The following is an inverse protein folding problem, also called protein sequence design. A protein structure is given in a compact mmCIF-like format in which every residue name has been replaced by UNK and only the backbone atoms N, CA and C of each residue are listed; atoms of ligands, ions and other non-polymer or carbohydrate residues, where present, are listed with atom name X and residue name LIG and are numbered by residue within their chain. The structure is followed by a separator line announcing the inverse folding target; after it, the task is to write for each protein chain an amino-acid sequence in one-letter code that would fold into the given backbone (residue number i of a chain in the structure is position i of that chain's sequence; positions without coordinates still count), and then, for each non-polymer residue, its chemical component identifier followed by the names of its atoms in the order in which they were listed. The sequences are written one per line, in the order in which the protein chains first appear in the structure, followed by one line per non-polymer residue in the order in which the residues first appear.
data_IF_482213173504
#
_entry.id   IF_482213173504
#
_cell.length_a   1.000
_cell.length_b   1.000
_cell.length_c   1.000
_cell.angle_alpha   90.00
_cell.angle_beta   90.00
_cell.angle_gamma   90.00
#
_symmetry.space_group_name_H-M   'P 1'
#
loop_
_entity.id
_entity.type
_entity.pdbx_description
1 polymer ?
#
# COMPACT_ATOMS: atom_id res chain seq x y z
N UNK A 1 28.26 -10.27 18.67
CA UNK A 1 28.59 -8.72 19.32
C UNK A 1 30.15 -8.66 18.32
N UNK A 2 30.16 -7.48 17.75
CA UNK A 2 31.65 -6.96 17.67
C UNK A 2 32.33 -5.69 18.59
N UNK A 3 33.48 -5.87 18.91
CA UNK A 3 34.18 -4.73 19.98
C UNK A 3 35.48 -4.64 19.29
N UNK A 4 36.21 -3.77 19.78
CA UNK A 4 37.46 -2.91 19.64
C UNK A 4 37.68 -1.69 20.26
N UNK A 5 38.93 -1.16 19.86
CA UNK A 5 39.28 0.21 20.02
C UNK A 5 39.06 1.04 19.03
N UNK A 6 39.34 2.37 18.96
CA UNK A 6 39.32 3.07 18.47
C UNK A 6 40.06 3.22 16.86
N UNK A 7 39.38 3.26 15.65
CA UNK A 7 40.38 2.78 14.37
C UNK A 7 41.05 1.51 14.34
N UNK A 8 40.43 0.51 14.50
CA UNK A 8 40.86 -1.28 14.70
C UNK A 8 39.96 -1.63 14.11
N UNK A 9 39.34 -1.49 12.70
CA UNK A 9 39.02 -1.96 11.90
C UNK A 9 37.65 -2.51 11.70
N UNK A 10 37.04 -2.10 12.91
CA UNK A 10 34.95 -2.53 12.97
C UNK A 10 34.34 -2.11 11.78
N UNK A 11 34.36 -0.97 11.23
CA UNK A 11 33.37 -0.35 10.21
C UNK A 11 33.85 -1.68 8.65
N UNK A 12 35.60 -1.73 9.14
CA UNK A 12 36.29 -2.49 7.66
C UNK A 12 35.90 -4.04 7.74
N UNK A 13 35.67 -4.34 8.77
CA UNK A 13 35.19 -6.10 9.30
C UNK A 13 33.53 -5.70 8.89
N UNK A 14 32.57 -4.72 8.85
CA UNK A 14 31.40 -4.64 8.77
C UNK A 14 30.80 -4.38 7.08
N UNK A 15 31.87 -3.61 6.45
CA UNK A 15 31.55 -3.21 5.00
C UNK A 15 32.23 -4.61 4.07
N UNK A 16 33.33 -5.44 5.14
CA UNK A 16 34.14 -6.78 4.55
C UNK A 16 32.92 -8.02 4.02
N UNK A 17 31.76 -7.81 5.31
CA UNK A 17 30.99 -8.72 5.54
C UNK A 17 29.40 -8.60 4.51
N UNK A 18 29.53 -7.01 4.06
CA UNK A 18 28.75 -6.45 3.37
C UNK A 18 28.82 -6.51 2.02
N UNK A 19 30.09 -6.96 1.93
CA UNK A 19 30.26 -6.65 0.07
C UNK A 19 30.25 -8.49 -0.21
N UNK A 20 30.45 -9.23 0.83
CA UNK A 20 31.03 -10.95 0.67
C UNK A 20 29.28 -11.38 0.79
N UNK A 21 28.16 -10.71 1.29
CA UNK A 21 26.58 -10.97 1.05
C UNK A 21 26.06 -10.48 0.28
N UNK A 22 24.76 -10.85 -0.57
CA UNK A 22 24.12 -10.48 -1.42
C UNK A 22 23.27 -9.58 -0.72
N UNK A 23 22.36 -10.02 0.08
CA UNK A 23 21.36 -9.67 0.53
C UNK A 23 21.55 -8.97 2.20
N UNK A 24 22.32 -8.25 2.01
CA UNK A 24 22.61 -7.56 3.45
C UNK A 24 21.47 -6.31 3.83
N UNK A 25 21.28 -6.02 4.63
CA UNK A 25 20.34 -4.72 5.74
C UNK A 25 21.81 -4.29 6.70
N UNK A 26 22.46 -2.90 5.80
CA UNK A 26 23.37 -2.04 6.66
C UNK A 26 23.23 -1.22 7.31
N UNK A 27 22.75 -0.97 8.47
CA UNK A 27 22.19 0.42 9.49
C UNK A 27 23.67 0.35 9.80
N UNK A 28 24.59 1.71 9.08
CA UNK A 28 25.69 2.75 9.18
C UNK A 28 25.45 3.89 10.25
N UNK A 29 26.69 3.95 11.00
CA UNK A 29 27.11 4.98 12.15
C UNK A 29 26.43 6.59 11.51
N UNK A 30 25.31 7.11 12.19
CA UNK A 30 25.44 8.45 11.63
C UNK A 30 24.20 8.39 10.61
N UNK A 31 23.67 6.97 9.74
CA UNK A 31 22.63 7.29 8.98
C UNK A 31 21.69 7.46 9.33
N UNK A 32 20.84 8.03 10.57
CA UNK A 32 19.47 8.03 11.58
C UNK A 32 19.93 9.58 11.90
N UNK A 33 21.37 10.52 11.83
CA UNK A 33 21.18 11.82 12.15
C UNK A 33 20.71 12.71 11.34
N UNK A 34 19.84 13.75 12.03
CA UNK A 34 19.54 14.77 11.24
C UNK A 34 20.31 15.57 11.14
N UNK A 35 20.28 16.38 9.33
CA UNK A 35 21.01 17.47 9.28
C UNK A 35 20.31 18.87 9.34
N UNK A 36 18.84 18.41 8.51
CA UNK A 36 17.76 19.38 8.62
C UNK A 36 16.31 18.76 8.93
N UNK A 37 15.54 19.64 10.24
CA UNK A 37 14.10 19.23 10.37
C UNK A 37 13.11 19.21 9.43
N UNK A 38 13.16 19.98 8.18
CA UNK A 38 11.82 20.07 7.00
C UNK A 38 12.07 19.31 6.41
N UNK A 39 13.35 18.65 5.20
CA UNK A 39 13.74 17.74 4.56
C UNK A 39 13.60 16.47 5.33
N UNK A 40 14.15 16.57 6.22
CA UNK A 40 13.98 15.04 6.82
C UNK A 40 12.71 14.61 7.01
N UNK A 41 11.64 15.79 7.94
CA UNK A 41 10.27 15.09 8.17
C UNK A 41 9.51 14.86 6.39
N UNK A 42 9.70 15.29 5.57
CA UNK A 42 9.26 15.37 3.88
C UNK A 42 9.73 13.78 3.56
N UNK A 43 11.30 13.45 3.83
CA UNK A 43 11.34 12.30 3.01
C UNK A 43 11.09 10.91 4.44
N UNK A 44 11.04 11.14 5.63
CA UNK A 44 10.30 10.66 6.63
C UNK A 44 8.82 10.26 6.55
N UNK A 45 8.09 10.80 6.16
CA UNK A 45 6.56 11.00 5.53
C UNK A 45 6.49 10.43 4.33
N UNK A 46 7.22 10.13 3.64
CA UNK A 46 7.28 9.72 1.90
C UNK A 46 7.92 7.82 2.11
N UNK A 47 8.79 7.86 2.88
CA UNK A 47 9.19 6.61 2.92
C UNK A 47 8.32 5.61 3.73
N UNK A 48 7.25 6.46 5.03
CA UNK A 48 6.15 5.31 5.82
C UNK A 48 5.31 5.56 4.76
N UNK A 49 4.99 6.04 3.50
CA UNK A 49 3.83 6.22 2.34
C UNK A 49 4.33 4.90 1.26
N UNK A 50 5.41 4.99 1.11
CA UNK A 50 6.48 3.94 0.49
C UNK A 50 6.01 2.48 0.83
N UNK A 51 6.38 2.50 1.83
CA UNK A 51 6.29 1.28 2.56
C UNK A 51 4.63 0.51 2.83
N UNK A 52 4.29 1.88 3.04
CA UNK A 52 2.30 1.45 3.15
C UNK A 52 1.69 1.46 2.15
N UNK A 53 2.26 1.83 0.37
CA UNK A 53 1.69 2.11 -0.26
C UNK A 53 0.36 0.67 -0.39
N UNK A 54 0.67 -0.47 0.32
CA UNK A 54 -0.43 -1.41 -0.64
C UNK A 54 -1.71 -0.88 0.50
N UNK A 55 -1.43 -0.34 1.64
CA UNK A 55 -2.52 -0.27 2.80
C UNK A 55 -3.30 0.48 1.91
N UNK A 56 -3.09 2.04 0.89
CA UNK A 56 -3.38 2.76 0.57
C UNK A 56 -4.26 2.07 -0.65
N UNK A 57 -3.52 1.06 -1.39
CA UNK A 57 -4.16 0.31 -2.37
C UNK A 57 -5.27 -0.62 -2.06
N UNK A 58 -5.37 -1.37 -1.29
CA UNK A 58 -6.13 -1.99 -0.63
C UNK A 58 -7.37 -1.59 0.10
N UNK A 59 -7.28 0.08 0.91
CA UNK A 59 -8.14 0.46 1.63
C UNK A 59 -8.84 1.51 0.50
N UNK A 60 -8.09 1.49 -0.68
CA UNK A 60 -8.87 2.28 -1.59
C UNK A 60 -9.46 1.37 -2.95
N UNK A 61 -9.40 0.30 -2.91
CA UNK A 61 -9.67 -0.99 -3.66
C UNK A 61 -11.38 -1.22 -4.16
N UNK A 62 -12.17 -0.50 -3.58
CA UNK A 62 -13.35 -0.17 -3.39
C UNK A 62 -13.84 0.89 -3.74
N UNK A 63 -13.18 2.09 -3.79
CA UNK A 63 -13.44 3.05 -4.76
C UNK A 63 -12.82 2.86 -5.88
N UNK A 64 -11.58 2.47 -6.46
CA UNK A 64 -11.23 2.05 -7.61
C UNK A 64 -12.05 1.42 -8.41
N UNK A 65 -12.72 0.09 -8.18
CA UNK A 65 -13.85 -0.47 -9.16
C UNK A 65 -15.03 0.21 -8.98
N UNK A 66 -15.53 1.33 -8.33
CA UNK A 66 -16.74 2.06 -8.87
C UNK A 66 -16.12 3.28 -9.83
N UNK A 67 -15.03 3.67 -9.36
CA UNK A 67 -14.29 4.54 -10.50
C UNK A 67 -14.27 4.47 -11.64
N UNK A 68 -13.93 2.94 -11.73
CA UNK A 68 -13.60 2.27 -13.71
C UNK A 68 -15.22 2.16 -14.00
N UNK A 69 -16.35 1.75 -13.25
CA UNK A 69 -17.72 1.83 -13.72
C UNK A 69 -18.08 3.69 -14.13
N UNK A 70 -17.71 4.29 -13.57
CA UNK A 70 -18.21 5.74 -13.58
C UNK A 70 -17.36 6.42 -14.61
N UNK A 71 -16.22 6.14 -15.44
CA UNK A 71 -15.26 6.12 -16.24
C UNK A 71 -16.00 5.96 -17.68
N UNK A 72 -16.72 5.12 -17.35
CA UNK A 72 -17.94 4.83 -18.41
C UNK A 72 -18.87 5.64 -18.96
N UNK A 73 -19.52 6.35 -17.84
CA UNK A 73 -20.53 6.84 -17.94
C UNK A 73 -20.46 8.51 -18.17
N UNK A 74 -20.90 8.84 -19.73
CA UNK A 74 -20.97 10.34 -19.95
C UNK A 74 -22.62 11.25 -20.12
N UNK A 75 -22.77 11.55 -19.19
CA UNK A 75 -24.30 12.45 -18.92
C UNK A 75 -24.38 13.56 -19.95
N UNK A 76 -23.65 14.25 -20.90
CA UNK A 76 -23.59 14.71 -21.17
C UNK A 76 -24.43 13.96 -22.93
N UNK A 77 -23.56 12.95 -23.58
CA UNK A 77 -23.88 12.07 -24.10
C UNK A 77 -24.98 11.97 -24.06
N UNK A 78 -25.40 11.42 -22.63
CA UNK A 78 -26.88 10.99 -22.31
C UNK A 78 -27.68 11.72 -22.46
N UNK A 79 -27.33 13.31 -21.84
CA UNK A 79 -28.50 14.79 -22.10
C UNK A 79 -28.59 14.78 -23.80
N UNK A 80 -28.11 14.56 -24.75
CA UNK A 80 -27.99 14.76 -26.09
C UNK A 80 -29.09 14.09 -26.81
N UNK A 81 -28.61 12.67 -26.63
CA UNK A 81 -29.15 11.05 -26.66
C UNK A 81 -30.92 11.81 -26.58
N UNK A 82 -31.35 11.73 -24.96
CA UNK A 82 -32.39 12.18 -24.60
C UNK A 82 -33.29 13.46 -25.50
N UNK A 83 -32.44 14.39 -25.64
CA UNK A 83 -32.72 15.94 -25.92
C UNK A 83 -32.94 15.38 -27.79
N UNK A 84 -31.91 14.71 -28.66
CA UNK A 84 -32.18 13.95 -30.06
C UNK A 84 -33.24 13.14 -30.55
N UNK A 85 -33.52 12.52 -29.35
CA UNK A 85 -35.25 11.46 -29.41
C UNK A 85 -36.52 12.51 -29.31
N UNK A 86 -36.23 13.49 -28.27
CA UNK A 86 -37.43 14.29 -28.06
C UNK A 86 -37.47 15.07 -29.52
N UNK A 87 -36.60 15.36 -30.10
CA UNK A 87 -36.64 16.40 -30.98
C UNK A 87 -37.30 15.63 -32.00
N UNK A 88 -36.80 14.64 -32.85
CA UNK A 88 -37.00 13.29 -33.47
C UNK A 88 -38.48 13.12 -33.34
N UNK A 89 -38.68 12.52 -31.98
CA UNK A 89 -40.22 12.30 -31.48
C UNK A 89 -41.26 13.35 -32.30
N UNK A 90 -41.24 14.74 -31.62
CA UNK A 90 -41.87 15.79 -32.35
C UNK A 90 -41.90 16.10 -33.54
N UNK A 91 -41.06 15.76 -34.08
CA UNK A 91 -40.94 16.20 -35.78
C UNK A 91 -41.29 15.48 -36.47
N UNK A 92 -41.82 14.00 -35.44
CA UNK A 92 -42.03 12.71 -36.64
C UNK A 92 -43.81 13.17 -36.32
N UNK A 93 -44.22 13.65 -35.26
CA UNK A 93 -45.54 13.96 -34.74
C UNK A 93 -45.99 15.24 -36.01
N UNK A 94 -45.02 16.24 -36.03
CA UNK A 94 -45.43 17.03 -36.80
C UNK A 94 -45.61 16.58 -38.60
N UNK A 95 -44.38 16.02 -38.38
CA UNK A 95 -44.92 15.27 -39.87
C UNK A 95 -46.00 14.09 -40.48
N UNK A 96 -46.81 13.75 -39.21
CA UNK A 96 -47.60 12.84 -39.29
C UNK A 96 -48.87 12.69 -40.31
N UNK A 97 -48.89 13.92 -40.89
CA UNK A 97 -49.93 13.60 -42.40
C UNK A 97 -49.26 13.56 -43.36
N UNK A 98 -47.56 13.92 -43.45
CA UNK A 98 -46.89 14.01 -44.91
C UNK A 98 -46.26 12.41 -44.71
N UNK A 99 -46.49 11.31 -43.90
CA UNK A 99 -46.30 9.82 -44.27
C UNK A 99 -46.36 9.31 -45.60
N UNK A 100 -45.36 8.88 -46.37
CA UNK A 100 -45.49 8.21 -47.75
C UNK A 100 -45.46 6.99 -47.47
N UNK A 101 -45.32 5.72 -48.56
CA UNK A 101 -45.25 4.55 -48.53
C UNK A 101 -44.20 3.73 -47.69
N UNK A 102 -43.34 4.18 -47.12
CA UNK A 102 -42.06 3.66 -46.83
C UNK A 102 -42.30 4.00 -45.25
N UNK A 103 -42.65 5.09 -44.90
CA UNK A 103 -42.64 5.58 -43.27
C UNK A 103 -44.18 4.90 -42.80
N UNK A 104 -45.03 4.35 -43.66
CA UNK A 104 -45.98 3.51 -42.90
C UNK A 104 -46.07 2.18 -42.97
N UNK A 105 -44.65 1.90 -43.28
CA UNK A 105 -44.19 0.69 -42.80
C UNK A 105 -43.89 0.23 -41.23
N UNK A 106 -44.51 -0.79 -40.74
CA UNK A 106 -44.48 -1.27 -39.17
C UNK A 106 -42.93 -1.04 -38.73
N UNK A 107 -42.11 -1.64 -39.20
CA UNK A 107 -40.48 -1.87 -38.93
C UNK A 107 -39.97 0.22 -38.66
N UNK A 108 -40.21 0.98 -39.52
CA UNK A 108 -39.64 2.16 -39.57
C UNK A 108 -40.18 3.04 -38.43
N UNK A 109 -40.61 2.90 -37.05
CA UNK A 109 -40.76 2.72 -36.48
C UNK A 109 -40.31 2.49 -35.12
N UNK A 110 -40.22 0.91 -35.33
CA UNK A 110 -39.97 -0.05 -34.95
C UNK A 110 -38.97 -0.06 -33.25
N UNK A 111 -39.32 -0.55 -32.52
CA UNK A 111 -37.97 -0.16 -31.09
C UNK A 111 -37.09 -1.56 -31.02
N UNK A 112 -36.01 -1.22 -30.68
CA UNK A 112 -34.75 -2.03 -30.63
C UNK A 112 -35.67 -3.03 -29.29
N UNK A 113 -35.23 -4.69 -29.24
CA UNK A 113 -35.49 -5.29 -28.30
C UNK A 113 -34.25 -4.97 -27.33
N UNK A 114 -34.89 -4.93 -26.03
CA UNK A 114 -33.85 -4.67 -24.61
C UNK A 114 -33.03 -6.02 -24.35
N UNK A 115 -31.59 -5.98 -24.58
CA UNK A 115 -30.66 -7.07 -24.55
C UNK A 115 -30.32 -6.91 -22.86
N UNK A 116 -30.63 -7.82 -22.14
CA UNK A 116 -30.59 -7.93 -21.02
C UNK A 116 -29.03 -8.02 -20.39
N UNK A 117 -28.53 -7.89 -19.30
CA UNK A 117 -26.91 -8.48 -18.84
C UNK A 117 -27.79 -9.84 -17.62
N UNK A 118 -26.36 -10.71 -18.50
CA UNK A 118 -26.22 -12.12 -17.39
C UNK A 118 -25.55 -12.29 -16.10
N UNK A 119 -24.70 -10.84 -15.99
CA UNK A 119 -24.03 -10.61 -14.84
C UNK A 119 -24.45 -11.19 -13.83
N UNK A 120 -25.47 -11.06 -12.61
CA UNK A 120 -25.95 -11.61 -11.87
C UNK A 120 -25.76 -13.33 -12.00
N UNK A 121 -26.31 -13.74 -12.48
CA UNK A 121 -26.45 -15.05 -13.11
C UNK A 121 -24.92 -15.83 -12.99
N UNK A 122 -24.36 -15.66 -13.67
CA UNK A 122 -22.80 -15.75 -13.38
C UNK A 122 -22.27 -15.57 -12.13
N UNK A 123 -22.26 -14.72 -11.61
CA UNK A 123 -21.96 -14.21 -10.52
C UNK A 123 -22.46 -15.34 -9.11
N UNK A 124 -24.04 -15.92 -9.88
CA UNK A 124 -24.82 -16.88 -8.34
C UNK A 124 -24.21 -18.24 -8.68
N UNK A 125 -23.60 -18.64 -10.05
CA UNK A 125 -23.36 -19.96 -10.46
C UNK A 125 -21.85 -19.94 -9.76
N UNK A 126 -21.22 -19.16 -9.98
CA UNK A 126 -19.67 -19.07 -9.52
C UNK A 126 -19.84 -18.98 -7.69
N UNK A 127 -20.25 -18.59 -7.47
CA UNK A 127 -20.64 -18.65 -5.69
C UNK A 127 -20.91 -19.89 -5.70
N UNK A 128 -22.31 -20.61 -6.17
CA UNK A 128 -22.60 -22.25 -5.88
C UNK A 128 -21.66 -22.80 -5.84
N UNK A 129 -20.67 -22.42 -6.97
CA UNK A 129 -19.76 -23.22 -7.50
C UNK A 129 -18.13 -23.49 -6.15
N UNK A 130 -17.83 -22.13 -5.69
CA UNK A 130 -17.21 -21.75 -5.03
C UNK A 130 -17.65 -22.68 -3.81
N UNK A 131 -18.90 -23.00 -3.67
CA UNK A 131 -19.42 -23.41 -2.11
C UNK A 131 -19.20 -25.15 -2.65
N UNK A 132 -19.69 -25.19 -3.28
CA UNK A 132 -18.96 -26.95 -3.64
C UNK A 132 -17.80 -26.98 -4.22
N UNK A 133 -17.13 -26.93 -4.57
CA UNK A 133 -15.19 -26.74 -4.16
C UNK A 133 -14.63 -25.98 -2.67
N UNK A 134 -14.81 -25.80 -2.30
CA UNK A 134 -14.67 -25.65 -1.01
C UNK A 134 -13.90 -26.60 0.04
N UNK A 135 -12.77 -26.85 -0.36
CA UNK A 135 -12.13 -27.94 0.56
C UNK A 135 -12.00 -27.73 1.92
N UNK A 136 -11.67 -26.50 2.70
CA UNK A 136 -11.24 -25.60 4.13
C UNK A 136 -12.43 -26.07 4.72
N UNK A 137 -13.86 -25.31 4.47
CA UNK A 137 -14.53 -25.67 5.01
C UNK A 137 -15.76 -26.50 4.94
N UNK A 138 -15.33 -27.17 3.87
CA UNK A 138 -15.79 -28.97 3.58
C UNK A 138 -17.02 -29.62 4.64
N UNK A 139 -16.50 -29.78 5.66
CA UNK A 139 -16.93 -30.55 6.70
C UNK A 139 -18.43 -30.04 7.82
N UNK A 140 -18.27 -28.46 7.37
CA UNK A 140 -19.09 -27.36 7.92
C UNK A 140 -20.11 -27.33 6.90
N UNK A 141 -20.11 -27.17 5.87
CA UNK A 141 -21.09 -27.31 4.68
C UNK A 141 -21.97 -27.90 4.32
N UNK A 142 -21.06 -30.08 4.58
CA UNK A 142 -22.02 -30.55 4.71
C UNK A 142 -22.81 -30.83 5.33
N UNK A 143 -22.38 -30.13 6.64
CA UNK A 143 -23.45 -30.55 7.76
C UNK A 143 -24.73 -29.50 7.44
N UNK A 144 -25.04 -28.76 6.74
CA UNK A 144 -26.25 -27.97 6.64
C UNK A 144 -26.46 -28.03 5.36
N UNK A 145 -25.94 -28.68 4.36
CA UNK A 145 -26.40 -28.44 2.81
C UNK A 145 -25.92 -29.68 2.23
N UNK A 146 -26.71 -30.07 1.27
CA UNK A 146 -26.55 -31.17 0.83
C UNK A 146 -25.68 -30.94 -0.64
N UNK A 147 -24.33 -31.78 -0.84
CA UNK A 147 -23.68 -31.38 -1.74
C UNK A 147 -24.37 -31.65 -3.55
N UNK A 148 -25.20 -33.33 -3.50
CA UNK A 148 -26.06 -33.17 -4.53
C UNK A 148 -27.09 -32.33 -4.92
N UNK A 149 -27.63 -32.11 -4.20
CA UNK A 149 -29.25 -30.97 -4.33
C UNK A 149 -28.42 -29.21 -4.87
N UNK A 150 -26.76 -29.25 -4.23
CA UNK A 150 -26.90 -27.74 -4.91
C UNK A 150 -25.56 -27.84 -6.28
N UNK A 151 -25.25 -29.09 -6.26
CA UNK A 151 -25.05 -29.78 -7.72
C UNK A 151 -26.19 -29.84 -8.95
N UNK A 152 -27.48 -30.08 -8.28
CA UNK A 152 -28.68 -29.77 -9.53
C UNK A 152 -28.77 -28.52 -9.62
N UNK A 153 -28.68 -27.51 -8.70
CA UNK A 153 -28.72 -26.14 -8.71
C UNK A 153 -27.94 -25.59 -9.42
N UNK A 154 -26.38 -25.50 -9.53
CA UNK A 154 -25.48 -25.38 -10.31
C UNK A 154 -26.18 -25.87 -12.12
N UNK A 155 -26.24 -26.97 -12.02
CA UNK A 155 -26.80 -26.85 -13.74
C UNK A 155 -27.77 -26.28 -13.95
N UNK A 156 -28.67 -26.36 -13.61
CA UNK A 156 -30.15 -25.72 -13.17
C UNK A 156 -29.76 -24.17 -13.93
N UNK A 157 -29.01 -23.66 -13.21
CA UNK A 157 -28.45 -22.66 -13.25
C UNK A 157 -27.72 -21.99 -14.46
N UNK A 158 -26.72 -22.86 -15.12
CA UNK A 158 -26.23 -23.14 -16.03
C UNK A 158 -26.77 -23.19 -17.08
N UNK A 159 -28.08 -23.91 -17.19
CA UNK A 159 -29.14 -24.24 -18.25
C UNK A 159 -29.73 -23.21 -18.41
N UNK A 160 -30.22 -22.22 -17.69
CA UNK A 160 -30.87 -21.30 -17.41
C UNK A 160 -29.96 -19.76 -18.13
N UNK A 161 -28.62 -20.24 -18.52
CA UNK A 161 -27.32 -19.10 -18.53
C UNK A 161 -27.70 -19.15 -20.34
N UNK A 162 -27.56 -20.76 -20.19
CA UNK A 162 -27.61 -21.32 -22.30
C UNK A 162 -29.10 -20.75 -23.07
N UNK A 163 -30.20 -20.87 -22.06
CA UNK A 163 -31.37 -20.35 -22.81
C UNK A 163 -31.18 -18.62 -23.27
N UNK A 164 -31.20 -17.96 -21.62
CA UNK A 164 -31.20 -16.47 -22.05
C UNK A 164 -29.57 -16.04 -22.85
N UNK A 165 -28.60 -16.73 -23.13
CA UNK A 165 -28.20 -16.49 -23.85
C UNK A 165 -27.85 -16.59 -25.16
N UNK A 166 -29.17 -17.61 -25.80
CA UNK A 166 -29.68 -18.05 -26.97
C UNK A 166 -30.65 -16.91 -27.10
N UNK A 167 -31.86 -16.29 -26.34
CA UNK A 167 -32.38 -15.23 -26.62
C UNK A 167 -31.79 -14.30 -26.69
N UNK A 168 -30.70 -13.98 -25.58
CA UNK A 168 -30.18 -12.80 -26.26
C UNK A 168 -29.73 -12.59 -28.14
N UNK A 169 -28.55 -13.84 -28.07
CA UNK A 169 -27.88 -13.65 -29.55
C UNK A 169 -29.20 -13.33 -30.56
N UNK A 170 -30.23 -14.20 -30.38
CA UNK A 170 -32.32 -14.14 -31.21
C UNK A 170 -32.13 -12.49 -31.45
N UNK A 171 -32.02 -11.53 -30.00
CA UNK A 171 -32.93 -10.58 -29.93
C UNK A 171 -31.66 -9.49 -30.88
N UNK A 172 -30.46 -9.64 -29.97
CA UNK A 172 -29.55 -9.08 -31.08
C UNK A 172 -29.23 -9.22 -32.68
N UNK A 173 -29.38 -10.30 -33.21
CA UNK A 173 -29.74 -10.36 -34.44
C UNK A 173 -31.38 -9.81 -35.40
N UNK A 174 -31.77 -10.17 -34.67
CA UNK A 174 -33.26 -9.41 -34.78
C UNK A 174 -32.89 -8.21 -34.92
N UNK A 175 -32.40 -7.31 -33.59
CA UNK A 175 -31.89 -5.87 -33.84
C UNK A 175 -31.16 -5.15 -34.85
N UNK A 176 -30.34 -5.85 -35.10
CA UNK A 176 -29.48 -6.10 -36.78
C UNK A 176 -30.06 -5.68 -37.73
N UNK A 177 -30.71 -6.72 -38.03
CA UNK A 177 -32.18 -6.96 -39.11
C UNK A 177 -32.50 -5.76 -39.11
N UNK A 178 -33.44 -5.01 -38.17
CA UNK A 178 -34.19 -4.25 -37.78
C UNK A 178 -32.91 -2.46 -38.45
N UNK A 179 -32.26 -2.48 -37.95
CA UNK A 179 -31.47 -1.81 -37.79
C UNK A 179 -31.09 -1.12 -39.47
N UNK A 180 -30.64 -2.96 -40.10
CA UNK A 180 -30.52 -2.25 -41.94
C UNK A 180 -32.15 -2.06 -42.56
N UNK A 181 -33.14 -2.70 -42.48
CA UNK A 181 -33.86 -2.36 -43.20
C UNK A 181 -34.58 -1.04 -42.57
N UNK A 182 -34.82 0.16 -41.36
CA UNK A 182 -34.36 1.09 -41.06
C UNK A 182 -34.06 2.14 -41.73
N UNK A 183 -32.40 1.69 -41.90
CA UNK A 183 -31.43 2.59 -42.82
C UNK A 183 -31.91 2.66 -44.30
N UNK A 184 -32.50 1.26 -44.85
CA UNK A 184 -32.48 1.22 -45.93
C UNK A 184 -34.01 1.91 -46.70
N UNK A 185 -34.91 1.99 -45.40
CA UNK A 185 -36.08 2.71 -45.60
C UNK A 185 -35.78 4.37 -45.47
N UNK A 186 -35.07 4.40 -44.51
CA UNK A 186 -34.39 6.22 -44.01
C UNK A 186 -34.00 6.67 -45.26
N UNK A 187 -33.26 5.86 -46.24
CA UNK A 187 -32.60 6.46 -47.73
C UNK A 187 -33.66 6.87 -48.76
N UNK A 188 -35.14 6.04 -48.91
CA UNK A 188 -35.98 6.40 -49.73
C UNK A 188 -37.18 7.40 -49.45
N UNK A 189 -37.22 7.66 -47.83
CA UNK A 189 -38.03 8.93 -47.59
C UNK A 189 -37.13 10.09 -47.09
N UNK A 190 -38.66 11.00 -47.13
CA UNK A 190 -38.26 12.05 -46.46
C UNK A 190 -38.61 12.08 -45.16
N UNK A 191 -39.48 11.70 -44.76
CA UNK A 191 -39.81 11.50 -43.22
C UNK A 191 -39.02 11.55 -42.03
N UNK A 192 -39.00 11.85 -41.29
CA UNK A 192 -38.16 11.88 -39.75
C UNK A 192 -38.27 10.54 -39.17
N UNK A 193 -37.27 9.99 -39.09
CA UNK A 193 -37.34 8.56 -38.20
C UNK A 193 -37.58 8.90 -36.84
N UNK A 194 -38.17 8.08 -36.13
CA UNK A 194 -37.20 8.66 -34.64
C UNK A 194 -36.12 7.80 -33.85
N UNK A 195 -35.36 8.42 -33.45
CA UNK A 195 -34.17 7.92 -32.85
C UNK A 195 -34.14 6.83 -31.45
N UNK A 196 -33.76 6.01 -31.20
CA UNK A 196 -34.10 5.08 -30.17
C UNK A 196 -33.47 5.71 -28.83
N UNK A 197 -33.98 5.71 -28.10
CA UNK A 197 -33.05 6.12 -26.85
C UNK A 197 -32.97 5.05 -25.47
N UNK A 198 -32.14 4.62 -24.81
CA UNK A 198 -32.45 3.60 -23.67
C UNK A 198 -32.45 4.59 -22.51
N UNK A 199 -33.87 5.37 -21.88
CA UNK A 199 -33.57 5.81 -20.87
C UNK A 199 -33.99 5.16 -19.21
N UNK A 200 -33.85 3.77 -19.59
CA UNK A 200 -33.16 2.89 -18.41
C UNK A 200 -31.49 3.35 -18.29
N UNK A 201 -31.16 2.87 -19.37
CA UNK A 201 -29.43 2.94 -19.01
C UNK A 201 -29.01 4.48 -18.41
N UNK A 202 -30.15 5.43 -18.89
CA UNK A 202 -29.32 7.06 -18.85
C UNK A 202 -30.06 7.10 -17.55
N UNK A 203 -30.83 6.34 -16.49
CA UNK A 203 -31.33 6.87 -15.60
C UNK A 203 -30.65 6.33 -14.56
N UNK A 204 -29.90 5.05 -14.69
CA UNK A 204 -29.07 3.83 -14.41
C UNK A 204 -28.29 5.10 -13.66
N UNK A 205 -27.18 5.30 -14.83
CA UNK A 205 -26.36 6.07 -15.24
C UNK A 205 -26.40 7.26 -14.16
N UNK A 206 -27.35 8.16 -14.43
CA UNK A 206 -27.28 9.40 -13.60
C UNK A 206 -27.23 9.05 -11.80
N UNK A 207 -27.77 7.90 -11.53
CA UNK A 207 -27.97 7.36 -10.22
C UNK A 207 -26.70 6.46 -9.78
N UNK A 208 -25.92 6.02 -10.44
CA UNK A 208 -24.32 5.81 -10.42
C UNK A 208 -23.45 6.97 -10.39
N UNK A 209 -23.77 7.67 -10.74
CA UNK A 209 -23.20 9.19 -10.75
C UNK A 209 -23.41 9.56 -9.32
N UNK A 210 -24.68 10.09 -8.65
CA UNK A 210 -24.87 10.47 -7.63
C UNK A 210 -24.60 9.27 -6.71
N UNK A 211 -24.58 8.11 -6.59
CA UNK A 211 -23.78 7.27 -5.44
C UNK A 211 -22.40 7.58 -5.60
N UNK A 212 -21.71 7.54 -6.70
CA UNK A 212 -20.27 7.78 -6.80
C UNK A 212 -19.99 9.32 -5.98
N UNK A 213 -20.45 10.24 -5.93
CA UNK A 213 -20.58 11.49 -5.64
C UNK A 213 -20.68 11.26 -3.69
N UNK A 214 -21.98 10.47 -3.50
CA UNK A 214 -21.74 10.13 -2.19
C UNK A 214 -21.03 9.37 -1.41
N UNK A 215 -19.87 8.41 -1.78
CA UNK A 215 -19.10 7.64 -1.82
C UNK A 215 -18.12 8.57 -1.14
N UNK A 216 -17.38 9.36 -2.65
CA UNK A 216 -16.50 10.42 -2.22
C UNK A 216 -16.55 11.77 -1.60
N UNK A 217 -18.01 11.87 -1.17
CA UNK A 217 -17.92 13.38 -0.06
C UNK A 217 -17.79 12.58 1.11
N UNK A 218 -17.98 11.07 1.69
CA UNK A 218 -17.66 10.31 2.97
C UNK A 218 -16.21 9.68 3.09
N UNK A 219 -15.44 9.86 1.87
CA UNK A 219 -14.48 9.33 1.89
C UNK A 219 -13.45 10.27 2.10
N UNK A 220 -13.98 12.21 1.56
CA UNK A 220 -13.36 12.89 1.74
C UNK A 220 -13.59 13.59 3.78
N UNK A 221 -13.99 12.90 4.10
CA UNK A 221 -14.26 12.99 5.87
C UNK A 221 -13.07 12.81 6.49
N UNK A 222 -12.43 13.38 7.80
CA UNK A 222 -11.61 13.55 7.88
C UNK A 222 -11.82 11.90 9.09
N UNK A 223 -10.66 11.21 9.61
CA UNK A 223 -10.48 9.92 9.62
C UNK A 223 -9.82 9.54 9.93
N UNK A 224 -9.47 8.69 10.87
CA UNK A 224 -8.32 7.60 10.94
C UNK A 224 -8.81 6.15 10.74
N UNK A 225 -7.91 5.99 9.55
CA UNK A 225 -8.51 5.07 8.73
C UNK A 225 -7.42 3.26 9.01
N UNK A 226 -6.20 3.59 9.74
CA UNK A 226 -5.57 2.48 10.26
C UNK A 226 -4.96 2.95 11.47
N UNK A 227 -4.64 2.07 13.09
CA UNK A 227 -3.54 2.20 13.41
C UNK A 227 -3.35 1.19 14.00
N UNK A 228 -1.96 1.49 13.85
CA UNK A 228 -0.78 0.38 14.13
C UNK A 228 0.37 1.08 15.51
N UNK A 229 0.61 0.03 16.44
CA UNK A 229 1.07 -0.30 17.51
C UNK A 229 2.84 -0.72 17.44
N UNK A 230 3.69 0.34 17.52
CA UNK A 230 5.30 -0.24 17.28
C UNK A 230 6.39 -0.08 18.38
N UNK A 231 6.52 -0.70 19.61
CA UNK A 231 7.24 -0.40 20.63
C UNK A 231 6.61 1.26 21.04
N UNK A 232 5.91 1.21 21.70
CA UNK A 232 5.42 2.87 22.43
C UNK A 232 5.20 3.73 21.56
N UNK A 233 5.74 3.45 20.28
CA UNK A 233 4.90 4.56 18.97
C UNK A 233 3.38 4.15 18.45
N UNK A 234 2.91 4.51 17.70
CA UNK A 234 1.48 4.52 17.10
C UNK A 234 1.70 5.06 15.86
N UNK A 235 1.21 4.51 14.81
CA UNK A 235 1.40 4.88 13.40
C UNK A 235 -0.28 5.17 13.22
N UNK A 236 -0.24 6.60 13.16
CA UNK A 236 -1.95 6.79 12.21
C UNK A 236 -2.21 7.05 10.94
N UNK A 237 -2.79 6.51 10.19
CA UNK A 237 -3.33 6.71 8.84
C UNK A 237 -4.06 7.69 9.40
N UNK A 238 -4.35 8.88 8.97
CA UNK A 238 -5.46 9.85 8.18
C UNK A 238 -5.90 10.29 7.10
N UNK A 239 -7.32 9.98 6.77
CA UNK A 239 -7.84 10.69 5.87
C UNK A 239 -8.22 11.78 5.82
N UNK A 240 -7.71 12.62 4.61
CA UNK A 240 -8.25 13.73 4.65
C UNK A 240 -8.24 14.45 3.19
N UNK A 241 -9.33 15.66 3.46
CA UNK A 241 -9.48 16.18 1.71
C UNK A 241 -8.26 16.95 1.48
N UNK A 242 -7.46 16.92 0.29
CA UNK A 242 -6.85 17.88 -0.29
C UNK A 242 -7.02 19.06 -0.03
N UNK A 243 -5.81 19.88 0.21
CA UNK A 243 -6.25 21.58 0.42
C UNK A 243 -5.84 22.32 -0.82
N UNK A 244 -5.66 21.97 -1.64
CA UNK A 244 -5.15 22.74 -2.95
C UNK A 244 -4.22 21.91 -4.21
N UNK A 245 -4.67 22.39 -5.07
CA UNK A 245 -3.68 21.79 -6.38
C UNK A 245 -2.58 21.18 -6.18
N UNK A 246 -1.35 21.91 -5.04
CA UNK A 246 -0.12 21.67 -5.11
C UNK A 246 -0.17 20.22 -4.61
N UNK A 247 -0.62 19.76 -3.47
CA UNK A 247 -1.03 18.53 -3.23
C UNK A 247 -1.21 17.10 -3.54
N UNK A 248 -2.14 17.77 -4.78
CA UNK A 248 -2.70 16.41 -5.71
C UNK A 248 -1.29 16.19 -6.77
N UNK A 249 -0.81 17.63 -7.52
CA UNK A 249 0.30 17.48 -7.61
C UNK A 249 1.86 16.73 -7.44
N UNK A 250 1.76 16.61 -5.94
CA UNK A 250 2.75 16.00 -5.24
C UNK A 250 2.05 14.32 -5.30
N UNK A 251 0.93 14.22 -4.55
CA UNK A 251 -0.10 12.67 -4.50
C UNK A 251 0.28 11.97 -6.03
N UNK A 252 -0.11 12.67 -7.49
CA UNK A 252 -0.10 11.93 -8.51
C UNK A 252 1.26 12.02 -9.62
N UNK A 253 2.01 12.43 -8.86
CA UNK A 253 3.85 12.63 -9.23
C UNK A 253 3.59 13.52 -10.95
N UNK A 254 2.82 13.78 -11.36
CA UNK A 254 2.60 14.55 -12.45
C UNK A 254 3.45 15.76 -12.69
N UNK A 255 3.72 16.79 -13.89
CA UNK A 255 4.39 17.83 -14.10
C UNK A 255 3.21 18.69 -14.29
N UNK A 256 2.13 18.60 -14.80
CA UNK A 256 1.12 19.14 -14.82
C UNK A 256 0.21 20.11 -13.65
N UNK A 257 -0.06 21.27 -14.23
CA UNK A 257 -1.21 21.71 -13.20
C UNK A 257 -2.30 21.09 -12.79
N UNK A 258 -2.96 21.28 -11.75
CA UNK A 258 -4.27 20.75 -11.19
C UNK A 258 -5.30 21.72 -10.76
N UNK A 259 -4.55 22.84 -11.55
CA UNK A 259 -5.40 24.31 -10.82
C UNK A 259 -6.83 23.73 -11.42
N UNK A 260 -7.49 23.56 -12.17
CA UNK A 260 -8.82 23.69 -12.83
C UNK A 260 -9.24 22.47 -12.31
N UNK A 261 -8.93 21.58 -12.32
CA UNK A 261 -10.02 20.24 -11.84
C UNK A 261 -9.86 20.23 -10.43
N UNK A 262 -8.87 21.48 -9.65
CA UNK A 262 -8.74 21.39 -7.98
C UNK A 262 -10.03 22.03 -8.03
N UNK A 263 -10.65 23.12 -8.78
CA UNK A 263 -11.74 23.69 -9.16
C UNK A 263 -13.38 23.12 -8.60
N UNK A 264 -13.03 22.00 -9.21
CA UNK A 264 -14.45 21.46 -9.21
C UNK A 264 -14.18 20.23 -8.38
N UNK A 265 -13.04 20.30 -7.83
CA UNK A 265 -13.04 19.18 -6.55
C UNK A 265 -14.26 18.94 -5.41
N UNK A 266 -15.04 20.00 -5.37
CA UNK A 266 -16.35 19.91 -4.69
C UNK A 266 -17.48 19.04 -5.23
N UNK A 267 -17.16 19.14 -6.71
CA UNK A 267 -18.23 18.01 -7.33
C UNK A 267 -17.08 16.90 -7.92
N UNK A 268 -17.45 15.32 -7.42
CA UNK A 268 -16.75 14.29 -7.72
C UNK A 268 -16.82 13.87 -9.39
N UNK A 269 -17.60 14.34 -9.80
CA UNK A 269 -17.77 13.96 -11.29
C UNK A 269 -17.58 14.99 -12.07
N UNK A 270 -17.37 16.40 -12.02
CA UNK A 270 -16.82 16.94 -12.91
C UNK A 270 -15.32 16.99 -12.65
N UNK A 271 -14.78 16.87 -11.47
CA UNK A 271 -13.28 16.44 -11.01
C UNK A 271 -12.79 15.09 -12.03
N UNK A 272 -13.64 14.20 -11.88
CA UNK A 272 -13.11 12.90 -12.62
C UNK A 272 -12.88 13.34 -14.02
N UNK A 273 -14.26 14.34 -14.41
CA UNK A 273 -14.34 14.60 -16.10
C UNK A 273 -12.90 15.28 -16.22
N UNK A 274 -12.26 16.53 -15.39
CA UNK A 274 -11.60 17.46 -15.56
C UNK A 274 -9.58 16.23 -15.38
N UNK A 275 -9.61 15.56 -14.72
CA UNK A 275 -9.16 14.55 -14.26
C UNK A 275 -8.42 13.74 -15.67
N UNK A 276 -10.15 12.97 -16.49
CA UNK A 276 -9.97 12.28 -17.28
C UNK A 276 -9.15 12.85 -18.84
N UNK A 277 -9.87 14.13 -18.62
CA UNK A 277 -9.08 15.35 -20.12
C UNK A 277 -7.23 15.24 -19.88
N UNK A 278 -6.93 14.78 -18.97
CA UNK A 278 -5.33 15.25 -18.90
C UNK A 278 -4.80 13.93 -18.88
N UNK A 279 -4.03 14.22 -20.03
CA UNK A 279 -3.56 12.94 -20.85
C UNK A 279 -2.30 12.80 -20.13
N UNK A 280 -1.56 13.27 -19.28
CA UNK A 280 -0.72 12.92 -18.57
C UNK A 280 -0.97 12.06 -17.49
N UNK A 281 -1.84 11.45 -16.97
CA UNK A 281 -2.84 10.93 -15.84
C UNK A 281 -3.10 9.64 -16.45
N UNK A 282 -2.81 8.23 -15.72
CA UNK A 282 -3.12 7.30 -15.64
C UNK A 282 -4.23 7.01 -15.01
N UNK A 283 -4.82 6.28 -15.63
CA UNK A 283 -6.21 5.74 -15.79
C UNK A 283 -6.55 5.10 -14.39
N UNK A 284 -5.67 4.12 -14.33
CA UNK A 284 -5.75 3.37 -13.37
C UNK A 284 -5.23 3.79 -11.71
N UNK A 285 -4.85 4.98 -11.54
CA UNK A 285 -4.16 5.91 -10.65
C UNK A 285 -5.09 6.51 -10.16
N UNK A 286 -5.82 7.32 -10.75
CA UNK A 286 -7.13 8.09 -10.48
C UNK A 286 -7.95 8.23 -9.19
N UNK A 287 -7.87 6.84 -8.72
CA UNK A 287 -8.62 6.69 -7.56
C UNK A 287 -8.14 7.24 -6.41
N UNK A 288 -6.86 7.47 -6.18
CA UNK A 288 -5.86 8.11 -5.77
C UNK A 288 -5.99 9.14 -5.37
N UNK A 289 -6.20 9.99 -6.50
CA UNK A 289 -6.62 11.63 -6.17
C UNK A 289 -7.77 12.66 -6.19
N UNK A 290 -8.52 11.56 -4.99
CA UNK A 290 -10.23 11.70 -4.69
C UNK A 290 -9.21 12.13 -3.15
N UNK A 291 -8.86 11.40 -2.50
CA UNK A 291 -8.55 11.71 -0.84
C UNK A 291 -7.13 11.46 -0.36
N UNK A 292 -6.67 12.29 0.17
CA UNK A 292 -5.29 12.55 0.70
C UNK A 292 -5.32 11.31 2.01
N UNK A 293 -4.01 10.45 1.80
CA UNK A 293 -3.91 9.51 2.97
C UNK A 293 -2.42 10.20 3.47
N UNK A 294 -2.57 10.88 5.01
CA UNK A 294 -1.78 11.32 5.72
C UNK A 294 -1.25 9.91 6.53
N UNK A 295 0.35 10.01 6.88
CA UNK A 295 0.48 8.92 7.96
C UNK A 295 1.01 10.18 9.21
N UNK A 296 0.83 10.11 10.57
CA UNK A 296 1.01 10.57 11.60
C UNK A 296 2.07 9.40 12.43
N UNK A 297 2.81 9.73 13.53
CA UNK A 297 3.54 9.19 14.51
C UNK A 297 3.10 9.69 15.75
N UNK A 298 2.62 9.20 16.38
CA UNK A 298 2.43 9.21 17.71
C UNK A 298 3.35 8.94 18.76
N UNK A 299 3.60 9.34 19.86
CA UNK A 299 4.38 8.32 20.72
C UNK A 299 3.66 8.36 22.27
N UNK A 300 4.16 7.78 22.68
CA UNK A 300 3.46 6.70 24.17
C UNK A 300 2.33 7.79 25.00
N UNK A 301 2.43 8.78 24.82
CA UNK A 301 1.91 10.05 25.38
C UNK A 301 0.47 10.64 24.47
N UNK A 302 0.37 9.79 22.91
CA UNK A 302 -0.42 10.14 22.23
C UNK A 302 0.27 11.88 21.25
N UNK A 303 1.18 12.13 21.59
CA UNK A 303 1.72 13.59 20.77
C UNK A 303 2.58 12.82 19.19
N UNK A 304 2.52 14.04 18.62
CA UNK A 304 3.72 13.82 17.55
C UNK A 304 4.77 14.01 18.03
N UNK A 305 5.65 12.54 17.12
CA UNK A 305 7.06 12.15 17.55
C UNK A 305 7.94 13.69 17.46
N UNK A 306 8.63 13.84 18.51
CA UNK A 306 9.75 15.01 18.50
C UNK A 306 10.65 14.62 17.14
N UNK A 307 11.61 15.50 16.82
CA UNK A 307 12.96 14.79 15.66
C UNK A 307 13.77 14.08 16.56
N UNK A 308 14.08 13.81 17.79
CA UNK A 308 14.50 12.64 18.65
C UNK A 308 13.88 11.24 18.32
N UNK A 309 12.47 11.23 18.58
CA UNK A 309 11.74 9.97 18.46
C UNK A 309 11.04 9.99 17.34
N UNK A 310 11.58 10.97 16.16
CA UNK A 310 11.46 10.37 14.48
C UNK A 310 12.71 9.07 14.21
N UNK A 311 13.55 9.43 14.53
CA UNK A 311 14.86 8.89 14.42
C UNK A 311 15.20 7.74 14.98
N UNK A 312 14.58 7.24 16.53
CA UNK A 312 14.11 6.44 17.47
C UNK A 312 13.19 5.48 16.36
N UNK A 313 11.74 5.94 16.10
CA UNK A 313 11.31 5.08 15.25
C UNK A 313 11.90 4.47 14.22
N UNK A 314 12.47 5.47 12.95
CA UNK A 314 13.02 5.11 11.99
C UNK A 314 14.10 4.01 12.79
N UNK A 315 14.93 3.86 13.43
CA UNK A 315 15.69 2.85 13.87
C UNK A 315 14.94 1.61 13.54
N UNK A 316 13.93 1.63 14.79
CA UNK A 316 12.69 0.54 14.86
C UNK A 316 12.37 -0.22 13.68
N UNK A 317 12.04 0.78 12.85
CA UNK A 317 11.78 0.01 11.15
C UNK A 317 12.09 -0.15 10.43
N UNK A 318 13.65 0.17 10.48
CA UNK A 318 14.81 0.04 9.83
C UNK A 318 15.22 -1.44 10.19
N UNK A 319 15.04 -2.37 11.40
CA UNK A 319 15.34 -2.98 12.17
C UNK A 319 14.68 -4.27 11.83
N UNK A 320 13.19 -3.85 11.79
CA UNK A 320 12.17 -4.46 11.64
C UNK A 320 12.16 -4.90 10.07
N UNK A 321 12.59 -4.35 9.21
CA UNK A 321 12.42 -4.34 7.99
C UNK A 321 13.72 -5.23 7.45
N UNK A 322 14.65 -5.58 8.32
CA UNK A 322 15.96 -6.35 8.01
C UNK A 322 15.48 -7.81 8.35
N UNK A 323 13.93 -8.09 8.53
CA UNK A 323 13.76 -9.87 8.45
C UNK A 323 13.58 -9.72 6.96
N UNK A 324 13.72 -9.06 6.51
CA UNK A 324 13.72 -9.38 4.83
C UNK A 324 14.77 -9.87 4.48
N UNK A 325 16.07 -9.71 5.38
CA UNK A 325 17.10 -9.40 4.45
C UNK A 325 17.80 -11.03 5.33
N UNK A 326 19.09 -11.27 4.53
CA UNK A 326 19.70 -12.59 5.02
C UNK A 326 20.68 -12.32 6.38
N UNK A 327 20.79 -11.07 6.97
CA UNK A 327 21.99 -10.32 7.74
C UNK A 327 21.81 -9.16 7.93
N UNK A 328 21.83 -8.78 9.20
CA UNK A 328 21.52 -7.25 9.87
C UNK A 328 23.05 -6.99 10.29
N UNK A 329 23.27 -5.93 9.95
CA UNK A 329 24.70 -4.85 10.21
C UNK A 329 24.52 -4.10 11.35
N UNK A 330 24.79 -3.61 12.26
CA UNK A 330 24.28 -2.65 12.99
C UNK A 330 25.69 -1.77 13.61
N UNK A 331 26.27 -0.79 13.29
CA UNK A 331 27.40 0.07 13.38
C UNK A 331 27.07 1.49 14.25
N UNK A 332 27.16 1.11 15.62
CA UNK A 332 27.37 2.14 16.68
C UNK A 332 25.96 2.47 17.02
N UNK A 333 24.61 1.97 17.15
CA UNK A 333 23.44 2.82 17.12
C UNK A 333 23.31 3.64 18.01
N UNK A 334 24.02 3.72 19.00
CA UNK A 334 23.84 4.79 20.27
C UNK A 334 24.15 5.98 20.13
N UNK A 335 24.80 6.78 18.97
CA UNK A 335 25.62 7.94 19.23
C UNK A 335 24.33 9.15 19.35
N UNK A 336 22.77 9.16 19.17
CA UNK A 336 21.85 9.66 19.14
C UNK A 336 20.76 8.96 20.19
N UNK A 337 21.14 8.10 20.22
CA UNK A 337 19.46 7.68 21.50
C UNK A 337 19.79 8.07 23.08
N UNK A 338 18.68 7.77 24.38
CA UNK A 338 18.84 7.40 24.99
C UNK A 338 19.21 6.07 25.64
N UNK A 339 19.53 5.89 26.60
CA UNK A 339 19.87 4.45 27.53
C UNK A 339 18.50 3.83 27.45
N UNK A 340 17.64 4.00 28.00
CA UNK A 340 16.26 3.73 28.50
C UNK A 340 15.80 3.06 27.10
N UNK A 341 15.58 3.63 26.02
CA UNK A 341 15.64 3.45 24.46
C UNK A 341 15.89 2.17 24.07
N UNK A 342 17.03 2.07 23.89
CA UNK A 342 18.14 1.47 23.86
C UNK A 342 17.83 -0.12 24.37
N UNK A 343 17.65 0.32 25.54
CA UNK A 343 17.59 -0.96 26.67
C UNK A 343 16.64 -2.24 26.62
N UNK A 344 15.10 -1.46 26.50
CA UNK A 344 14.16 -1.43 26.52
C UNK A 344 13.77 -2.25 25.07
N UNK A 345 13.59 -1.41 23.90
CA UNK A 345 13.18 -1.36 22.74
C UNK A 345 13.82 -2.33 21.44
N UNK A 346 15.14 -1.29 21.26
CA UNK A 346 15.99 -1.76 20.89
C UNK A 346 16.57 -3.28 20.73
N UNK A 347 16.86 -3.46 22.15
CA UNK A 347 17.41 -4.88 22.38
C UNK A 347 16.45 -6.17 22.54
N UNK A 348 14.87 -5.74 22.62
CA UNK A 348 14.20 -6.51 22.78
C UNK A 348 14.36 -7.30 21.01
N UNK A 349 13.92 -5.85 20.23
CA UNK A 349 13.59 -6.13 19.07
C UNK A 349 15.05 -6.98 18.16
N UNK A 350 15.98 -7.16 18.58
CA UNK A 350 17.33 -7.26 17.99
C UNK A 350 17.21 -8.32 18.85
N UNK A 351 17.07 -9.33 19.75
CA UNK A 351 16.80 -10.53 20.40
C UNK A 351 15.54 -11.44 19.90
N UNK A 352 14.72 -10.74 19.29
CA UNK A 352 13.61 -11.92 18.48
C UNK A 352 14.33 -11.63 17.14
N UNK A 353 14.67 -10.95 16.62
CA UNK A 353 14.97 -11.26 15.14
C UNK A 353 16.25 -12.29 15.20
N UNK A 354 17.55 -11.79 15.96
CA UNK A 354 18.47 -13.16 16.32
C UNK A 354 18.00 -14.51 15.95
N UNK A 355 16.93 -14.76 16.85
CA UNK A 355 16.17 -15.86 16.49
C UNK A 355 16.71 -16.65 15.15
N UNK A 356 16.25 -15.76 14.53
CA UNK A 356 15.55 -16.30 13.14
C UNK A 356 17.15 -15.75 11.59
N UNK A 357 17.31 -15.25 12.15
CA UNK A 357 18.67 -14.71 11.25
C UNK A 357 20.01 -13.60 12.29
N UNK A 358 20.77 -13.85 11.13
CA UNK A 358 22.19 -13.31 12.10
C UNK A 358 22.34 -11.77 12.23
N UNK A 359 22.75 -11.75 13.30
CA UNK A 359 22.32 -10.17 13.56
C UNK A 359 23.94 -9.80 14.27
N UNK A 360 24.70 -8.43 13.48
CA UNK A 360 26.19 -8.27 14.03
C UNK A 360 26.18 -6.92 14.47
N UNK A 361 25.92 -6.92 15.55
CA UNK A 361 26.15 -4.96 16.73
C UNK A 361 27.85 -5.33 16.73
N UNK A 362 27.93 -3.87 16.29
CA UNK A 362 29.07 -2.74 17.01
C UNK A 362 28.07 -2.10 18.05
N UNK A 363 28.89 -2.03 19.02
CA UNK A 363 28.91 -0.93 20.66
C UNK A 363 30.06 -0.70 20.90
N UNK A 364 30.25 0.57 21.75
CA UNK A 364 30.74 0.69 22.60
C UNK A 364 30.31 1.70 23.76
N UNK A 365 29.02 1.82 23.98
CA UNK A 365 27.64 1.77 24.93
C UNK A 365 28.03 0.56 25.67
N UNK A 366 28.10 0.77 27.18
CA UNK A 366 27.60 -0.51 28.16
C UNK A 366 26.52 -1.14 28.19
N UNK A 367 25.65 0.22 28.33
CA UNK A 367 24.19 -0.17 27.91
C UNK A 367 23.26 -1.13 26.77
N UNK A 368 23.80 -0.83 25.64
CA UNK A 368 24.00 -2.05 24.25
C UNK A 368 24.60 -2.93 25.08
N UNK A 369 25.90 -2.86 25.17
CA UNK A 369 26.74 -4.17 24.47
C UNK A 369 26.61 -5.03 25.70
N UNK A 370 26.75 -4.50 27.12
CA UNK A 370 26.03 -5.28 28.03
C UNK A 370 24.78 -6.35 28.47
N UNK A 371 23.64 -5.75 27.67
CA UNK A 371 22.36 -5.58 28.00
C UNK A 371 21.57 -6.25 26.62
N UNK A 372 22.24 -6.20 25.69
CA UNK A 372 21.80 -6.92 24.19
C UNK A 372 22.02 -8.85 24.67
N UNK A 373 22.84 -9.66 25.43
CA UNK A 373 23.07 -10.28 25.89
C UNK A 373 23.81 -11.33 24.89
N UNK A 374 24.71 -10.90 24.05
CA UNK A 374 24.93 -11.24 22.55
C UNK A 374 25.63 -12.49 23.06
N UNK A 375 25.33 -13.90 22.01
CA UNK A 375 25.76 -15.13 21.80
C UNK A 375 26.77 -15.52 21.53
N UNK A 376 28.00 -14.50 21.05
CA UNK A 376 29.16 -14.68 20.51
C UNK A 376 29.61 -13.10 20.42
N UNK A 377 31.30 -13.24 20.45
CA UNK A 377 31.74 -12.11 20.94
C UNK A 377 32.86 -11.70 19.30
N UNK A 378 32.97 -11.17 18.93
CA UNK A 378 33.91 -10.50 18.28
C UNK A 378 35.05 -9.26 18.83
N UNK A 379 36.84 -9.31 18.53
CA UNK A 379 37.43 -8.57 18.94
C UNK A 379 38.11 -7.95 17.99
N UNK A 380 38.29 -7.14 17.47
CA UNK A 380 39.07 -6.45 16.66
C UNK A 380 40.16 -5.69 17.02
N UNK A 381 41.88 -5.94 16.37
CA UNK A 381 42.49 -5.27 17.35
C UNK A 381 43.33 -4.93 15.94
N UNK A 382 44.09 -3.91 16.97
CA UNK A 382 45.25 -3.56 15.39
C UNK A 382 46.54 -3.55 16.49
N UNK A 383 47.28 -4.86 16.43
CA UNK A 383 48.89 -4.68 16.19
C UNK A 383 50.01 -4.24 15.26
N UNK A 384 50.90 -3.88 15.80
CA UNK A 384 52.37 -3.43 15.21
C UNK A 384 53.02 -4.19 15.03
N UNK A 385 53.24 -4.99 13.81
CA UNK A 385 54.49 -6.21 14.15
C UNK A 385 55.46 -5.94 13.13
N UNK A 386 56.71 -5.87 13.10
CA UNK A 386 57.65 -5.53 12.26
C UNK A 386 57.83 -4.11 11.84
N UNK A 387 56.70 -2.69 11.83
CA UNK A 387 56.33 -1.89 11.66
C UNK A 387 55.78 -1.39 10.80
N UNK A 388 54.88 -2.77 10.55
CA UNK A 388 53.60 -2.95 9.78
C UNK A 388 52.47 -3.23 10.49
N UNK A 389 50.98 -2.51 10.29
CA UNK A 389 49.95 -2.91 10.95
C UNK A 389 49.73 -3.77 10.67
N UNK A 390 48.93 -4.86 11.38
CA UNK A 390 48.68 -6.08 11.71
C UNK A 390 47.25 -5.89 12.24
N UNK A 391 46.06 -6.35 11.77
CA UNK A 391 44.46 -6.08 12.03
C UNK A 391 43.95 -7.13 11.95
N UNK A 392 43.88 -7.95 13.53
CA UNK A 392 43.44 -9.48 14.15
C UNK A 392 42.20 -9.12 14.59
N UNK A 393 41.57 -10.43 14.43
CA UNK A 393 40.18 -10.53 14.69
C UNK A 393 40.05 -12.15 15.81
N UNK A 394 39.66 -11.62 16.87
CA UNK A 394 39.60 -12.74 17.91
C UNK A 394 38.19 -13.33 17.99
N UNK A 395 37.80 -14.29 18.15
CA UNK A 395 36.51 -14.86 18.94
C UNK A 395 36.23 -15.89 19.62
N UNK A 396 35.06 -15.80 20.10
CA UNK A 396 34.89 -16.70 21.60
C UNK A 396 33.27 -16.31 21.65
N UNK A 397 33.03 -17.40 22.99
CA UNK A 397 31.58 -17.02 23.27
C UNK A 397 31.94 -16.20 24.43
N UNK A 398 30.84 -15.18 24.85
CA UNK A 398 30.96 -14.28 25.63
C UNK A 398 31.55 -14.72 27.66
N UNK A 399 30.94 -16.09 27.68
CA UNK A 399 31.78 -17.06 28.68
C UNK A 399 32.86 -17.67 28.65
N UNK A 400 33.58 -17.19 27.59
CA UNK A 400 35.09 -17.94 27.50
C UNK A 400 35.96 -17.04 28.17
N UNK A 401 36.86 -17.42 28.87
CA UNK A 401 37.84 -16.81 30.02
C UNK A 401 38.78 -16.14 28.60
N UNK A 402 38.77 -16.38 27.84
CA UNK A 402 40.01 -16.43 26.61
C UNK A 402 39.24 -16.07 25.10
N UNK A 403 39.51 -15.07 24.18
CA UNK A 403 39.13 -15.28 22.95
C UNK A 403 40.41 -15.74 22.24
N UNK A 404 40.06 -16.42 20.95
CA UNK A 404 41.11 -17.15 20.10
C UNK A 404 41.35 -16.16 18.72
N UNK A 405 42.12 -15.89 18.45
CA UNK A 405 42.35 -15.73 16.64
C UNK A 405 42.88 -16.62 15.56
N UNK A 406 43.11 -16.62 14.26
CA UNK A 406 43.03 -17.77 13.36
C UNK A 406 44.75 -18.15 13.33
N UNK A 407 45.30 -16.94 13.89
CA UNK A 407 46.91 -17.15 14.10
C UNK A 407 47.09 -17.90 15.10
N UNK A 408 46.30 -17.97 16.57
CA UNK A 408 45.82 -18.88 17.58
C UNK A 408 46.70 -18.30 18.85
N UNK A 409 46.94 -16.78 18.73
CA UNK A 409 46.75 -16.32 19.55
C UNK A 409 45.60 -16.37 20.56
N UNK A 410 45.87 -15.47 21.99
CA UNK A 410 44.42 -15.49 22.92
C UNK A 410 44.60 -14.35 23.76
N UNK A 411 43.67 -14.11 24.26
CA UNK A 411 43.62 -12.59 24.76
C UNK A 411 41.93 -12.95 25.65
N UNK A 412 42.42 -11.84 26.76
CA UNK A 412 41.47 -12.28 28.13
C UNK A 412 40.13 -11.50 28.02
N UNK A 413 39.17 -12.42 27.74
CA UNK A 413 37.60 -11.95 27.65
C UNK A 413 37.22 -10.69 28.63
N UNK A 414 37.52 -10.96 29.59
CA UNK A 414 37.06 -10.23 30.76
C UNK A 414 38.07 -8.88 30.95
N UNK A 415 38.92 -9.11 30.22
CA UNK A 415 40.12 -7.37 30.27
C UNK A 415 39.23 -7.00 29.08
N UNK A 416 39.00 -7.54 28.12
CA UNK A 416 38.90 -6.78 26.88
C UNK A 416 37.28 -6.02 27.21
N UNK A 417 36.22 -6.72 28.03
CA UNK A 417 34.79 -6.23 27.76
C UNK A 417 34.80 -5.12 28.58
N UNK A 418 35.59 -5.19 30.15
CA UNK A 418 35.56 -4.42 31.05
C UNK A 418 36.42 -2.62 30.35
N UNK A 419 37.52 -3.05 29.74
CA UNK A 419 38.07 -1.59 28.98
C UNK A 419 36.80 -1.22 27.59
N UNK A 420 36.71 -2.35 26.65
CA UNK A 420 35.19 -2.02 25.78
C UNK A 420 34.78 -0.96 26.32
N UNK A 421 33.52 -1.71 27.14
CA UNK A 421 32.41 -1.10 27.55
C UNK A 421 32.43 -0.38 28.65
N UNK A 422 33.08 -0.67 30.22
CA UNK A 422 33.22 0.20 31.41
C UNK A 422 34.15 1.41 31.61
N UNK A 423 35.42 1.43 30.55
CA UNK A 423 36.87 2.37 30.23
C UNK A 423 37.39 1.79 31.67
N UNK A 424 37.45 0.42 31.36
CA UNK A 424 38.91 -0.66 32.63
C UNK A 424 37.71 -0.93 33.97
N UNK A 425 38.56 -1.46 34.52
CA UNK A 425 38.05 -2.49 35.70
C UNK A 425 38.42 -1.52 37.09
N UNK A 426 38.97 -0.22 37.02
CA UNK A 426 39.36 0.52 37.96
C UNK A 426 37.89 1.72 38.00
N UNK A 427 37.75 1.78 36.71
CA UNK A 427 36.68 2.76 36.60
C UNK A 427 35.28 2.75 36.68
N UNK A 428 35.28 0.89 36.65
CA UNK A 428 34.26 0.26 36.72
C UNK A 428 33.96 -0.22 38.54
N UNK A 429 34.51 -0.51 39.11
CA UNK A 429 35.02 -0.33 40.67
C UNK A 429 34.63 0.68 41.43
N UNK A 430 35.25 1.88 41.04
CA UNK A 430 34.78 3.19 41.70
C UNK A 430 33.85 3.76 40.85
N UNK A 431 32.75 3.30 40.33
CA UNK A 431 31.54 3.65 39.47
C UNK A 431 30.95 3.25 40.77
N UNK A 432 30.91 1.48 40.68
CA UNK A 432 29.91 0.51 41.56
C UNK A 432 29.87 1.10 43.03
N UNK A 433 31.58 1.62 43.86
CA UNK A 433 31.64 1.69 45.01
C UNK A 433 30.46 3.19 45.18
N UNK A 434 30.54 4.20 44.13
CA UNK A 434 29.91 5.14 44.34
C UNK A 434 27.92 5.32 43.95
N UNK A 435 27.68 4.25 43.33
CA UNK A 435 26.56 3.88 43.43
C UNK A 435 26.04 3.08 44.27
N UNK A 436 26.65 2.42 45.27
CA UNK A 436 26.61 1.24 46.61
C UNK A 436 26.17 2.50 47.60
N UNK A 437 27.13 3.48 47.65
CA UNK A 437 26.96 4.63 48.32
C UNK A 437 25.92 5.81 48.54
N UNK A 438 24.64 5.36 47.45
CA UNK A 438 23.69 6.00 47.72
C UNK A 438 22.24 5.50 47.38
N UNK A 439 22.45 4.27 47.61
CA UNK A 439 21.77 3.23 47.60
C UNK A 439 20.88 3.36 48.97
N UNK A 440 21.37 4.29 49.48
CA UNK A 440 20.93 3.98 51.09
C UNK A 440 19.82 5.10 51.29
#
# INVERSE_FOLDING_TARGET
MLLGERSTGKTYTLDKISNTIDNVKYIRQFSLVQQDEVSYEREFNKDVQRKRSCFIDEYLSGLKNVLDDIMSVDLDANDREVEQYVATLLKSAEDADRRDAFSKTALFDEVDFPVGQTRTLNELIESVRQVIENIEFKTIIEKYLDLESLKRLACELIELLWDKALETKKKKLVNELVKDVKQRLKMRTSAVQVEDVDLYRISMDRKRVERFTEIVRFLKREDVVSRESIQGFRVEAKKEPFAGPGEIKAASGARTAFSDAFKEYGNPYNYLRELLSNESLTRSELYKLFVKISYRILNRDGFEVSGGERSEFRLLQEIMDAQNYDILLIDDPESSFDNLFLKSDVNQILKEISKSMPVVVVTHNSTVGASVGADYLLYARKDLEDGDVVYRLYSGYPTDKNLSSLDGKTISSHEIVMDSLEAGIETYDSRRQGYEAIKN
#
